data_IF_154953603847
#
_entry.id   IF_154953603847
#
_cell.length_a   1.000
_cell.length_b   1.000
_cell.length_c   1.000
_cell.angle_alpha   90.00
_cell.angle_beta   90.00
_cell.angle_gamma   90.00
#
_symmetry.space_group_name_H-M   'P 1'
#
loop_
_entity.id
_entity.type
_entity.pdbx_description
1 polymer ?
#
# COMPACT_ATOMS: atom_id res chain seq x y z
N UNK A 1 1.55 -15.11 9.04
CA UNK A 1 1.24 -13.84 8.63
C UNK A 1 1.52 -13.72 7.35
N UNK A 2 0.61 -12.90 6.69
CA UNK A 2 0.65 -13.05 5.09
C UNK A 2 2.05 -13.09 4.03
N UNK A 3 1.77 -14.33 3.63
CA UNK A 3 2.70 -15.20 2.68
C UNK A 3 2.41 -15.54 1.48
N UNK A 4 3.38 -15.31 0.24
CA UNK A 4 3.13 -15.91 -1.52
C UNK A 4 2.23 -17.45 -0.54
N UNK A 5 3.11 -18.18 0.11
CA UNK A 5 2.79 -19.87 0.21
C UNK A 5 1.32 -19.60 1.24
N UNK A 6 0.98 -18.47 2.13
CA UNK A 6 -0.23 -18.51 3.12
C UNK A 6 -1.22 -18.49 1.66
N UNK A 7 -0.99 -17.26 1.09
CA UNK A 7 -2.10 -16.91 -0.08
C UNK A 7 -2.35 -18.02 -0.61
N UNK A 8 -1.71 -18.85 -1.18
CA UNK A 8 -1.92 -20.20 -1.97
C UNK A 8 -2.46 -21.52 -0.95
N UNK A 9 -2.33 -21.07 0.30
CA UNK A 9 -3.05 -22.37 1.26
C UNK A 9 -4.32 -21.96 1.58
N UNK A 10 -4.55 -20.75 1.51
CA UNK A 10 -5.85 -20.33 1.90
C UNK A 10 -6.95 -19.79 0.73
N UNK A 11 -6.34 -20.07 -0.31
CA UNK A 11 -6.56 -19.75 -1.99
C UNK A 11 -8.15 -20.58 -1.84
N UNK A 12 -8.69 -21.74 -1.53
CA UNK A 12 -9.96 -21.91 -1.49
C UNK A 12 -11.03 -21.84 -0.55
N UNK A 13 -10.40 -21.17 0.35
CA UNK A 13 -11.26 -20.27 1.17
C UNK A 13 -11.89 -18.56 0.68
N UNK A 14 -10.80 -18.36 -0.04
CA UNK A 14 -10.88 -16.78 -0.81
C UNK A 14 -12.06 -17.19 -1.34
N UNK A 15 -11.93 -18.23 -2.27
CA UNK A 15 -12.87 -18.67 -3.92
C UNK A 15 -13.86 -19.04 -3.05
N UNK A 16 -14.36 -19.46 -2.02
CA UNK A 16 -15.96 -19.40 -1.08
C UNK A 16 -16.33 -18.41 -1.44
N UNK A 17 -15.15 -17.18 -0.87
CA UNK A 17 -15.91 -15.88 -0.79
C UNK A 17 -16.21 -15.04 -2.16
N UNK A 18 -15.70 -15.28 -3.20
CA UNK A 18 -15.34 -14.57 -3.99
C UNK A 18 -15.04 -15.46 -5.64
N UNK A 19 -16.14 -16.41 -5.89
CA UNK A 19 -15.91 -17.76 -6.79
C UNK A 19 -15.16 -16.96 -8.35
N UNK A 20 -15.01 -15.77 -8.49
CA UNK A 20 -14.42 -15.09 -9.46
C UNK A 20 -13.10 -15.12 -9.53
N UNK A 21 -12.24 -15.26 -8.28
CA UNK A 21 -10.89 -15.18 -8.16
C UNK A 21 -10.55 -16.32 -8.45
N UNK A 22 -11.19 -17.23 -8.74
CA UNK A 22 -10.68 -18.71 -9.12
C UNK A 22 -10.26 -18.46 -10.88
N UNK A 23 -10.91 -17.61 -11.34
CA UNK A 23 -10.47 -17.26 -12.92
C UNK A 23 -9.62 -16.08 -12.58
N UNK A 24 -8.71 -15.68 -11.92
CA UNK A 24 -7.91 -14.49 -11.96
C UNK A 24 -6.35 -15.66 -11.98
N UNK A 25 -6.73 -16.94 -10.59
CA UNK A 25 -5.67 -17.97 -10.78
C UNK A 25 -5.19 -18.87 -11.80
N UNK A 26 -6.36 -19.03 -12.65
CA UNK A 26 -6.72 -19.75 -14.23
C UNK A 26 -5.95 -19.29 -14.89
N UNK A 27 -5.75 -17.85 -15.30
CA UNK A 27 -5.55 -17.29 -16.53
C UNK A 27 -4.12 -16.31 -15.98
N UNK A 28 -3.69 -16.27 -14.86
CA UNK A 28 -2.47 -15.36 -14.86
C UNK A 28 -2.05 -16.21 -13.47
N UNK A 29 -2.00 -17.40 -12.90
CA UNK A 29 -1.49 -17.92 -11.85
C UNK A 29 -1.71 -17.19 -10.58
N UNK A 30 -0.93 -17.64 -9.68
CA UNK A 30 -0.78 -17.20 -7.87
C UNK A 30 -0.61 -15.73 -8.18
N UNK A 31 -0.85 -14.55 -7.34
CA UNK A 31 -0.48 -13.40 -6.99
C UNK A 31 1.00 -13.76 -6.14
N UNK A 32 2.49 -12.89 -6.82
CA UNK A 32 3.03 -13.27 -5.45
C UNK A 32 2.99 -11.97 -4.29
N UNK A 33 3.47 -11.91 -3.20
CA UNK A 33 3.79 -11.27 -2.29
C UNK A 33 4.52 -11.02 -1.89
N UNK A 34 5.20 -9.19 -2.09
CA UNK A 34 6.57 -8.87 -1.84
C UNK A 34 6.59 -8.20 -0.26
N UNK A 35 6.61 -8.67 0.36
CA UNK A 35 6.43 -7.79 2.11
C UNK A 35 7.83 -6.72 1.33
N UNK A 36 7.41 -5.62 2.38
CA UNK A 36 7.65 -4.04 2.57
C UNK A 36 8.68 -4.25 3.80
N UNK A 37 9.81 -3.30 3.88
CA UNK A 37 10.18 -3.16 5.19
C UNK A 37 9.65 -2.43 6.52
N UNK A 38 9.72 -2.63 7.46
CA UNK A 38 9.04 -1.93 8.42
C UNK A 38 9.59 -0.82 9.44
N UNK A 39 8.66 -0.44 9.51
CA UNK A 39 9.33 1.16 10.58
C UNK A 39 9.25 2.28 9.45
N UNK A 40 10.29 2.90 10.13
CA UNK A 40 10.08 4.45 9.66
C UNK A 40 10.68 4.52 8.43
N UNK A 41 11.25 3.52 8.23
CA UNK A 41 11.98 3.96 6.39
C UNK A 41 11.13 3.68 5.84
N UNK A 42 10.42 2.68 5.81
CA UNK A 42 8.84 2.17 4.68
C UNK A 42 8.14 3.46 5.00
N UNK A 43 7.88 4.45 6.01
CA UNK A 43 6.91 5.49 5.88
C UNK A 43 7.70 6.39 4.69
N UNK A 44 8.87 6.16 5.57
CA UNK A 44 9.68 7.61 4.27
C UNK A 44 9.75 7.21 2.82
N UNK A 45 9.95 6.02 2.44
CA UNK A 45 9.53 5.66 1.31
C UNK A 45 8.90 5.72 0.52
N UNK A 46 7.17 5.77 1.56
CA UNK A 46 6.38 5.87 0.55
C UNK A 46 5.52 7.28 0.59
N UNK A 47 6.09 7.91 1.31
CA UNK A 47 6.17 9.38 1.37
C UNK A 47 6.77 10.33 0.20
N UNK A 48 7.85 9.33 -0.16
CA UNK A 48 8.73 10.32 -1.25
C UNK A 48 7.69 9.33 -2.87
N UNK A 49 7.20 8.36 -2.38
CA UNK A 49 6.56 8.53 -3.12
C UNK A 49 5.75 8.72 -4.00
N UNK A 50 4.41 9.23 -2.85
CA UNK A 50 3.51 10.16 -3.48
C UNK A 50 3.34 11.04 -4.86
N UNK A 51 2.63 10.97 -5.51
CA UNK A 51 2.01 11.73 -6.60
C UNK A 51 3.56 11.54 -7.90
N UNK A 52 4.34 10.33 -7.73
CA UNK A 52 5.72 10.47 -8.47
C UNK A 52 5.23 9.14 -9.25
N UNK A 53 5.73 9.01 -10.46
CA UNK A 53 6.28 7.72 -10.72
C UNK A 53 7.00 6.79 -10.40
N UNK A 54 7.14 5.83 -10.71
CA UNK A 54 7.77 4.27 -9.85
C UNK A 54 9.52 4.90 -10.25
N UNK A 55 9.68 5.31 -11.54
CA UNK A 55 10.90 5.24 -11.96
C UNK A 55 11.48 7.05 -11.40
N UNK A 56 10.77 8.06 -11.16
CA UNK A 56 10.69 9.12 -10.40
C UNK A 56 11.43 9.08 -8.43
N UNK A 57 9.81 8.54 -8.22
CA UNK A 57 10.51 7.93 -7.01
C UNK A 57 11.33 7.20 -6.63
N UNK A 58 11.84 6.32 -7.18
CA UNK A 58 13.10 5.43 -7.71
C UNK A 58 14.08 6.31 -7.04
N UNK A 59 14.60 7.03 -8.35
CA UNK A 59 15.97 7.96 -8.45
C UNK A 59 15.83 9.11 -7.12
N UNK A 60 15.04 9.56 -6.27
CA UNK A 60 14.37 10.63 -5.42
C UNK A 60 14.98 9.48 -4.04
N UNK A 61 14.21 8.18 -3.92
CA UNK A 61 15.25 7.82 -2.70
C UNK A 61 16.29 7.29 -2.85
N UNK A 62 16.58 6.77 -3.19
CA UNK A 62 18.09 6.04 -4.07
C UNK A 62 19.09 7.20 -3.27
N UNK A 63 19.06 8.45 -4.02
CA UNK A 63 20.02 9.86 -3.46
C UNK A 63 19.78 10.13 -2.45
N UNK A 64 18.31 10.23 -1.68
CA UNK A 64 18.09 10.28 -0.24
C UNK A 64 18.84 9.43 0.67
N UNK A 65 18.76 7.58 0.82
CA UNK A 65 19.34 6.83 1.05
C UNK A 65 20.90 7.12 0.79
N UNK A 66 21.87 7.74 -0.33
CA UNK A 66 22.94 7.69 -0.50
C UNK A 66 23.75 8.83 0.35
N UNK A 67 22.71 10.06 0.40
CA UNK A 67 22.48 11.42 1.40
C UNK A 67 22.83 10.90 2.92
N UNK A 68 22.67 9.95 3.26
CA UNK A 68 22.16 9.32 4.84
C UNK A 68 21.84 10.33 5.94
N UNK A 69 20.83 11.33 5.34
CA UNK A 69 20.53 12.04 6.25
C UNK A 69 19.69 11.37 7.28
N UNK A 70 19.88 12.23 8.59
CA UNK A 70 19.55 11.73 9.70
C UNK A 70 18.40 12.73 10.15
N UNK A 71 17.08 11.51 10.86
CA UNK A 71 16.41 12.33 11.59
C UNK A 71 16.12 13.34 12.45
N UNK A 72 17.50 13.57 12.98
CA UNK A 72 17.67 15.34 13.69
C UNK A 72 18.12 16.00 12.61
N UNK A 73 18.76 15.77 12.04
CA UNK A 73 19.14 16.87 10.81
C UNK A 73 17.52 17.63 10.49
N UNK A 74 16.58 16.52 9.92
CA UNK A 74 15.19 16.89 9.22
C UNK A 74 14.30 17.47 10.06
N UNK A 75 14.58 17.39 11.67
CA UNK A 75 13.56 18.11 12.10
C UNK A 75 14.14 19.34 12.52
N UNK A 76 15.78 19.21 12.90
CA UNK A 76 16.47 21.00 13.10
C UNK A 76 16.51 21.86 11.99
N UNK A 77 15.75 21.00 10.66
CA UNK A 77 15.65 22.06 9.37
C UNK A 77 17.41 22.44 8.77
N UNK A 78 18.10 21.54 9.57
CA UNK A 78 19.58 21.25 8.99
C UNK A 78 19.78 20.85 7.42
N UNK A 79 19.01 19.68 6.89
CA UNK A 79 18.53 19.14 5.71
C UNK A 79 17.92 19.63 4.78
N UNK A 80 17.08 20.44 5.07
CA UNK A 80 15.82 21.47 4.13
C UNK A 80 16.52 21.76 2.91
N UNK A 81 17.67 22.30 2.71
CA UNK A 81 18.24 22.56 1.06
C UNK A 81 18.50 21.66 0.67
N UNK A 82 19.55 20.65 1.26
CA UNK A 82 19.56 19.33 0.75
C UNK A 82 18.91 18.45 0.49
N UNK A 83 17.31 18.65 1.07
CA UNK A 83 16.43 17.57 0.99
C UNK A 83 15.92 18.48 -0.81
N UNK A 84 15.45 19.35 -0.78
CA UNK A 84 15.18 19.87 -1.83
C UNK A 84 15.82 19.45 -3.14
N UNK A 85 17.32 19.66 -3.13
CA UNK A 85 18.16 19.48 -4.02
C UNK A 85 18.43 18.10 -4.35
N UNK A 86 17.68 16.70 -3.89
CA UNK A 86 17.73 15.44 -4.02
C UNK A 86 16.43 15.50 -4.82
N UNK A 87 15.19 16.46 -4.63
CA UNK A 87 13.98 16.72 -5.56
C UNK A 87 12.97 16.43 -4.95
N UNK A 88 13.17 16.89 -2.94
CA UNK A 88 12.20 16.91 -2.21
C UNK A 88 10.95 18.28 -2.49
N UNK A 89 9.70 18.24 -2.68
CA UNK A 89 8.94 19.34 -2.59
C UNK A 89 9.09 20.08 -1.30
N UNK A 90 8.47 20.89 -0.53
CA UNK A 90 8.42 21.50 0.14
C UNK A 90 7.36 20.69 1.26
N UNK A 91 6.37 20.36 0.40
CA UNK A 91 5.09 19.47 1.23
C UNK A 91 5.93 18.49 1.52
N UNK A 92 6.51 17.87 1.08
CA UNK A 92 7.54 16.06 1.25
C UNK A 92 8.22 16.45 2.43
N UNK A 93 8.92 17.51 2.44
CA UNK A 93 10.12 17.75 4.00
C UNK A 93 9.23 17.80 5.41
N UNK A 94 8.06 19.23 4.90
CA UNK A 94 7.08 19.03 6.27
C UNK A 94 6.31 17.58 6.73
N UNK A 95 6.33 16.70 5.78
CA UNK A 95 5.79 15.31 5.99
C UNK A 95 6.78 14.42 6.75
N UNK A 96 8.28 14.62 5.85
CA UNK A 96 9.22 13.79 7.04
C UNK A 96 9.51 14.54 8.19
N UNK A 97 9.28 15.48 8.47
CA UNK A 97 9.45 16.33 9.94
C UNK A 97 8.18 15.94 10.57
N UNK A 98 7.19 15.92 10.14
CA UNK A 98 5.85 15.23 11.00
C UNK A 98 5.99 13.78 11.29
N UNK A 99 6.60 13.03 10.45
CA UNK A 99 6.71 11.45 10.25
C UNK A 99 8.23 11.51 11.76
N UNK A 100 9.23 12.29 11.21
CA UNK A 100 10.52 12.06 12.14
C UNK A 100 10.09 12.14 13.76
N UNK A 101 8.91 13.64 14.19
CA UNK A 101 8.26 14.17 15.22
C UNK A 101 7.61 12.51 15.96
N UNK A 102 7.08 11.96 15.40
CA UNK A 102 6.06 11.18 15.92
C UNK A 102 6.47 10.43 16.82
N UNK A 103 7.68 9.51 16.80
CA UNK A 103 8.02 9.13 17.59
C UNK A 103 7.45 7.64 18.10
N UNK A 104 6.98 7.50 16.70
CA UNK A 104 6.28 5.73 16.88
C UNK A 104 6.81 4.58 17.10
N UNK A 105 6.66 4.17 18.02
CA UNK A 105 6.39 2.36 18.58
C UNK A 105 6.46 1.30 16.94
N UNK A 106 7.02 0.76 16.52
CA UNK A 106 6.78 0.04 15.29
C UNK A 106 6.89 -1.35 16.39
N UNK A 107 7.17 -1.61 17.32
CA UNK A 107 6.97 -3.04 17.87
C UNK A 107 5.69 -3.28 18.68
N UNK A 108 5.47 -1.93 19.62
CA UNK A 108 3.98 -1.92 19.65
C UNK A 108 3.04 -1.96 19.08
N UNK A 109 2.90 -1.87 17.18
CA UNK A 109 1.65 -1.60 16.91
C UNK A 109 1.94 -3.27 15.80
N UNK A 110 2.75 -4.03 15.95
CA UNK A 110 2.54 -5.29 15.46
C UNK A 110 1.49 -5.95 16.77
N UNK A 111 1.43 -5.90 17.83
CA UNK A 111 0.60 -6.14 18.61
C UNK A 111 -1.09 -5.18 18.97
N UNK A 112 -0.83 -4.19 18.16
CA UNK A 112 -2.36 -3.58 18.02
C UNK A 112 -3.25 -3.52 17.30
N UNK A 113 -4.66 -3.76 17.26
CA UNK A 113 -5.44 -3.71 16.43
C UNK A 113 -5.27 -3.09 15.38
N UNK A 114 -6.53 -3.64 14.19
CA UNK A 114 -5.91 -3.42 12.76
C UNK A 114 -6.44 -1.23 12.75
N UNK A 115 -7.74 -1.17 13.53
CA UNK A 115 -8.26 0.34 13.72
C UNK A 115 -7.45 0.99 14.25
N UNK A 116 -6.49 0.81 15.47
CA UNK A 116 -5.83 1.60 16.88
C UNK A 116 -4.33 1.86 15.71
N UNK A 117 -3.69 1.26 14.78
CA UNK A 117 -2.84 1.28 14.00
C UNK A 117 -3.25 2.34 12.50
N UNK A 118 -4.38 2.02 11.81
CA UNK A 118 -4.55 2.89 11.15
C UNK A 118 -4.93 4.35 11.64
N UNK A 119 -5.58 4.34 12.81
CA UNK A 119 -5.42 5.68 13.91
C UNK A 119 -4.32 6.46 13.94
N UNK A 120 -3.62 5.87 14.72
CA UNK A 120 -2.51 6.30 14.73
C UNK A 120 -1.81 7.01 13.66
N UNK A 121 -1.21 5.88 12.68
CA UNK A 121 -0.79 6.51 11.32
C UNK A 121 -1.29 7.36 10.51
N UNK A 122 -2.85 7.37 10.68
CA UNK A 122 -3.35 8.60 9.77
C UNK A 122 -3.47 9.89 10.75
N UNK A 123 -3.09 10.06 12.13
CA UNK A 123 -2.82 11.17 12.66
C UNK A 123 -1.12 11.98 12.44
N UNK A 124 -0.63 11.03 11.64
CA UNK A 124 0.67 11.93 11.09
C UNK A 124 0.54 12.73 9.94
N UNK A 125 0.85 14.05 9.95
CA UNK A 125 0.57 14.92 9.06
C UNK A 125 1.46 13.87 7.46
N UNK A 126 0.67 13.59 6.34
CA UNK A 126 1.01 13.54 5.38
C UNK A 126 1.21 11.73 5.47
N UNK A 127 0.58 10.98 5.99
CA UNK A 127 -0.08 9.85 6.29
C UNK A 127 -1.47 9.65 6.35
N UNK A 128 -2.10 9.62 4.88
CA UNK A 128 -3.20 9.46 4.63
C UNK A 128 -4.04 8.07 4.59
N UNK A 129 -5.20 8.18 4.87
CA UNK A 129 -5.63 6.26 5.08
C UNK A 129 -4.97 5.04 4.09
N UNK A 130 -5.09 5.42 3.03
CA UNK A 130 -4.72 4.93 1.91
C UNK A 130 -2.80 4.44 2.21
N UNK A 131 -2.11 4.90 2.43
CA UNK A 131 -0.70 4.84 2.91
C UNK A 131 -0.91 3.90 4.25
N UNK A 132 -1.96 4.57 5.03
CA UNK A 132 -1.46 2.86 6.27
C UNK A 132 -2.12 2.15 6.19
N UNK A 133 -3.56 1.68 5.59
CA UNK A 133 -4.14 0.61 4.68
C UNK A 133 -2.47 -0.39 4.34
N UNK A 134 -2.09 0.41 3.13
CA UNK A 134 -1.00 0.00 2.33
C UNK A 134 0.55 -0.48 3.48
N UNK A 135 0.71 0.01 4.53
CA UNK A 135 1.85 -0.28 5.68
C UNK A 135 1.27 -1.32 6.32
N UNK A 136 0.11 -1.15 6.74
CA UNK A 136 -0.58 -2.61 7.83
C UNK A 136 -0.76 -3.73 6.69
N UNK A 137 -0.97 -3.61 5.35
CA UNK A 137 -0.90 -5.06 4.18
C UNK A 137 0.67 -5.39 3.97
N UNK A 138 1.60 -4.53 3.72
CA UNK A 138 2.56 -5.10 3.34
C UNK A 138 4.18 -4.69 4.04
N UNK A 139 3.66 -3.85 5.35
CA UNK A 139 4.90 -4.15 6.20
C UNK A 139 4.60 -4.96 7.48
N UNK A 140 3.32 -4.81 8.14
CA UNK A 140 2.77 -5.23 9.47
C UNK A 140 2.04 -6.40 8.67
N UNK A 141 1.76 -6.57 7.48
CA UNK A 141 1.41 -7.91 6.75
C UNK A 141 0.11 -8.88 7.62
N UNK A 142 -0.82 -7.78 7.24
CA UNK A 142 -2.17 -7.81 8.05
C UNK A 142 -3.33 -8.34 7.42
N UNK A 143 -4.05 -9.65 7.42
CA UNK A 143 -4.94 -10.56 6.68
C UNK A 143 -6.18 -9.44 6.31
N UNK A 144 -6.39 -8.63 6.84
CA UNK A 144 -7.63 -8.33 7.08
C UNK A 144 -7.96 -6.93 6.75
N UNK A 145 -7.54 -6.39 5.82
CA UNK A 145 -7.30 -4.39 5.43
C UNK A 145 -7.63 -4.88 3.85
N UNK A 146 -8.15 -3.76 4.11
CA UNK A 146 -8.55 -3.40 2.62
C UNK A 146 -8.71 -1.56 2.10
N UNK A 147 -7.71 -1.14 1.21
CA UNK A 147 -7.49 0.05 0.92
C UNK A 147 -8.73 0.37 -0.48
N UNK A 148 -10.19 0.67 0.29
CA UNK A 148 -10.51 0.82 -0.89
C UNK A 148 -10.99 2.11 -1.84
N UNK A 149 -10.26 3.19 -1.13
CA UNK A 149 -9.99 4.07 -1.92
C UNK A 149 -8.34 3.96 -3.30
N UNK A 150 -8.02 2.90 -3.45
CA UNK A 150 -7.48 2.36 -4.17
C UNK A 150 -7.90 2.53 -5.95
N UNK A 151 -7.27 3.35 -6.57
CA UNK A 151 -7.85 3.15 -7.84
C UNK A 151 -7.37 1.88 -8.80
N UNK A 152 -6.63 1.22 -8.69
CA UNK A 152 -6.27 0.09 -9.57
C UNK A 152 -7.45 -1.07 -8.93
N UNK A 153 -7.62 -1.19 -7.16
CA UNK A 153 -7.97 -1.86 -7.00
C UNK A 153 -10.33 -2.11 -7.23
N UNK A 154 -10.14 -0.59 -7.58
CA UNK A 154 -11.58 0.00 -7.96
C UNK A 154 -11.55 -0.50 -9.26
N UNK A 155 -11.22 -0.15 -10.14
CA UNK A 155 -10.52 -0.59 -11.88
C UNK A 155 -11.02 -2.22 -11.83
N UNK A 156 -9.81 -2.56 -11.08
CA UNK A 156 -10.39 -4.07 -11.03
C UNK A 156 -11.61 -5.23 -10.64
N UNK A 157 -11.61 -4.26 -9.78
CA UNK A 157 -13.55 -4.93 -8.89
C UNK A 157 -14.64 -4.72 -10.34
N UNK A 158 -14.52 -3.42 -10.76
CA UNK A 158 -15.38 -3.33 -11.76
C UNK A 158 -15.22 -4.35 -13.14
N UNK A 159 -13.85 -4.56 -13.45
CA UNK A 159 -13.86 -5.20 -14.65
C UNK A 159 -13.71 -7.08 -13.44
N UNK A 160 -13.57 -7.57 -12.96
CA UNK A 160 -13.56 -8.96 -12.51
C UNK A 160 -14.89 -9.07 -11.99
N UNK A 161 -15.87 -8.38 -11.10
CA UNK A 161 -16.98 -8.30 -10.85
C UNK A 161 -18.45 -8.32 -11.74
N UNK A 162 -17.85 -7.70 -12.80
CA UNK A 162 -19.00 -7.24 -13.80
C UNK A 162 -19.80 -6.32 -13.62
N UNK A 163 -18.91 -5.04 -12.67
CA UNK A 163 -19.83 -3.69 -12.53
C UNK A 163 -20.11 -2.90 -13.92
N UNK A 164 -21.29 -2.34 -13.68
CA UNK A 164 -21.61 -1.13 -14.82
C UNK A 164 -20.56 -0.15 -14.78
N UNK A 165 -20.25 0.11 -13.24
CA UNK A 165 -19.01 1.44 -13.34
C UNK A 165 -18.47 1.36 -12.08
N UNK A 166 -16.97 1.93 -12.30
CA UNK A 166 -16.35 1.60 -10.95
C UNK A 166 -16.82 2.05 -9.81
N UNK A 167 -16.27 1.02 -9.09
CA UNK A 167 -17.02 1.48 -7.16
C UNK A 167 -16.53 2.71 -7.05
N UNK A 168 -17.25 3.70 -6.19
CA UNK A 168 -16.76 4.66 -5.46
C UNK A 168 -15.70 3.68 -4.41
N UNK A 169 -14.98 4.37 -3.05
CA UNK A 169 -14.79 4.10 -2.30
C UNK A 169 -15.79 3.60 -1.15
N UNK A 170 -16.71 3.85 -1.37
CA UNK A 170 -17.77 3.75 0.02
C UNK A 170 -18.34 2.39 -0.66
N UNK A 171 -18.54 1.92 -1.56
CA UNK A 171 -19.28 1.24 -2.46
C UNK A 171 -17.92 -0.32 -2.41
N UNK A 172 -16.86 0.43 -2.87
CA UNK A 172 -16.32 -0.87 -2.50
C UNK A 172 -15.54 -1.33 -1.17
N UNK A 173 -15.50 -0.22 -0.11
CA UNK A 173 -15.69 -1.02 1.25
C UNK A 173 -16.75 -1.58 1.50
N UNK A 174 -18.10 -1.09 0.86
CA UNK A 174 -19.21 -2.64 1.30
C UNK A 174 -19.13 -3.79 0.79
N UNK A 175 -18.41 -4.08 -0.54
CA UNK A 175 -18.08 -5.31 -1.80
C UNK A 175 -17.32 -5.95 -0.24
N UNK A 176 -16.08 -5.15 -0.36
CA UNK A 176 -15.00 -6.06 0.92
C UNK A 176 -15.26 -6.58 2.02
N UNK A 177 -16.21 -6.17 2.90
CA UNK A 177 -17.18 -6.88 3.56
C UNK A 177 -16.99 -7.94 3.98
N UNK A 178 -17.95 -8.41 2.39
CA UNK A 178 -17.85 -10.23 2.56
C UNK A 178 -16.76 -10.95 2.22
N UNK A 179 -15.79 -10.36 2.19
CA UNK A 179 -14.08 -10.90 2.07
C UNK A 179 -13.30 -11.03 3.60
N UNK A 180 -14.43 -10.84 4.55
CA UNK A 180 -13.39 -10.99 5.83
C UNK A 180 -13.44 -12.28 6.19
N UNK A 181 -12.54 -12.72 6.94
CA UNK A 181 -11.14 -11.98 7.43
C UNK A 181 -10.06 -12.35 6.33
N UNK A 182 -9.98 -12.49 4.96
CA UNK A 182 -9.26 -11.88 4.30
C UNK A 182 -9.04 -10.72 3.07
N UNK A 183 -9.18 -10.27 3.60
CA UNK A 183 -9.54 -9.08 2.87
C UNK A 183 -8.23 -8.31 2.05
N UNK A 184 -6.85 -8.47 3.00
CA UNK A 184 -5.75 -7.88 2.32
C UNK A 184 -5.20 -9.11 1.21
N UNK A 185 -5.84 -9.89 1.50
CA UNK A 185 -5.33 -11.56 -0.12
C UNK A 185 -6.58 -10.86 -0.85
N UNK A 186 -7.81 -10.68 -0.84
CA UNK A 186 -8.60 -10.28 -2.21
C UNK A 186 -8.04 -9.25 -2.41
N UNK A 187 -7.45 -8.47 -2.30
CA UNK A 187 -7.10 -7.06 -2.43
C UNK A 187 -5.60 -7.24 -3.43
N UNK A 188 -4.51 -8.29 -3.36
CA UNK A 188 -3.18 -8.20 -3.37
C UNK A 188 -3.63 -9.49 -4.94
N UNK A 189 -5.04 -10.57 -4.88
CA UNK A 189 -5.35 -10.96 -5.98
C UNK A 189 -6.23 -10.41 -7.57
N UNK A 190 -7.03 -8.92 -6.62
CA UNK A 190 -7.18 -7.76 -7.52
C UNK A 190 -6.12 -6.93 -8.09
N UNK A 191 -5.26 -6.77 -7.47
CA UNK A 191 -4.04 -5.95 -7.98
C UNK A 191 -2.81 -7.10 -8.53
N UNK A 192 -3.40 -8.03 -8.86
CA UNK A 192 -2.04 -8.94 -9.47
C UNK A 192 -3.62 -8.67 -11.04
N UNK A 193 -4.70 -9.23 -10.82
CA UNK A 193 -5.71 -9.50 -11.64
C UNK A 193 -5.53 -7.63 -12.81
N UNK A 194 -5.44 -6.77 -12.21
CA UNK A 194 -5.21 -5.40 -12.80
C UNK A 194 -3.95 -5.40 -13.86
N UNK A 195 -3.15 -5.32 -12.91
CA UNK A 195 -1.50 -5.25 -13.57
C UNK A 195 -1.56 -6.18 -14.85
N UNK A 196 -1.97 -7.61 -14.73
CA UNK A 196 -2.26 -8.88 -15.84
C UNK A 196 -3.22 -7.91 -17.15
N UNK A 197 -4.16 -7.39 -16.29
CA UNK A 197 -5.19 -7.08 -17.43
C UNK A 197 -5.16 -5.84 -17.92
N UNK A 198 -3.94 -4.99 -17.54
CA UNK A 198 -3.28 -3.98 -18.52
C UNK A 198 -2.84 -4.42 -19.11
N UNK A 199 -1.75 -5.39 -18.81
CA UNK A 199 -0.99 -5.27 -19.74
C UNK A 199 -1.12 -6.25 -20.68
N UNK A 200 -2.53 -6.46 -21.19
CA UNK A 200 -2.78 -7.73 -22.18
C UNK A 200 -3.85 -6.24 -23.20
N UNK A 201 -4.50 -5.24 -22.37
CA UNK A 201 -5.38 -4.50 -23.15
C UNK A 201 -4.08 -3.81 -24.02
N UNK A 202 -2.79 -3.26 -23.21
CA UNK A 202 -1.64 -2.72 -24.08
C UNK A 202 -0.99 -3.13 -24.93
N UNK A 203 -1.11 -4.69 -25.34
CA UNK A 203 -0.75 -5.40 -26.29
C UNK A 203 -1.90 -5.22 -27.25
N UNK A 204 -3.03 -5.24 -27.25
CA UNK A 204 -3.73 -5.58 -28.62
C UNK A 204 -3.79 -3.86 -29.40
N UNK A 205 -2.92 -2.67 -28.91
CA UNK A 205 -2.85 -1.86 -29.72
C UNK A 205 -1.34 -1.40 -30.45
#
# INVERSE_FOLDING_TARGET
MLSTDFIKDIAPSVYKLEKRFRLVEKNFGFPSFDPREKGLVALKKTIVGQQLSIASAAAIWGRFKEADIKDEEILNNQADNQLRDLGFSRQKISYLKSLAKSGLDFDQMETMENEDVINLLTGIKGVGLWTAEIYCIFSLRRLDIFPAGDLALQEAAKHLLNLENRPSEKEMRKIAESWVPYRSVCAIILWHFYRNFKSRESTLW
#
